data_IF_400573900518
#
_entry.id   IF_400573900518
#
_cell.length_a   1.000
_cell.length_b   1.000
_cell.length_c   1.000
_cell.angle_alpha   90.00
_cell.angle_beta   90.00
_cell.angle_gamma   90.00
#
_symmetry.space_group_name_H-M   'P 1'
#
loop_
_entity.id
_entity.type
_entity.pdbx_description
1 polymer ?
#
# COMPACT_ATOMS: atom_id res chain seq x y z
N UNK A 1 4.30 25.13 -21.11
CA UNK A 1 5.01 24.09 -20.98
C UNK A 1 5.37 23.58 -20.11
N UNK A 2 5.16 22.42 -19.69
CA UNK A 2 5.29 22.13 -17.99
C UNK A 2 6.72 21.96 -17.77
N UNK A 3 7.76 22.17 -16.42
CA UNK A 3 8.88 22.54 -16.33
C UNK A 3 9.46 21.25 -16.83
N UNK A 4 10.82 21.21 -16.91
CA UNK A 4 11.54 19.97 -17.40
C UNK A 4 11.42 19.46 -15.90
N UNK A 5 11.53 20.60 -14.85
CA UNK A 5 11.51 19.15 -13.77
C UNK A 5 10.19 18.53 -12.89
N UNK A 6 9.18 19.22 -13.50
CA UNK A 6 7.95 18.87 -13.05
C UNK A 6 7.66 17.21 -13.67
N UNK A 7 8.30 16.86 -14.85
CA UNK A 7 8.11 15.68 -15.31
C UNK A 7 9.10 14.86 -15.22
N UNK A 8 10.12 15.41 -14.50
CA UNK A 8 11.64 14.20 -13.46
C UNK A 8 10.89 13.70 -12.70
N UNK A 9 9.80 14.63 -12.04
CA UNK A 9 9.13 14.11 -10.61
C UNK A 9 8.42 13.36 -11.37
N UNK A 10 7.43 13.18 -11.93
CA UNK A 10 6.49 11.99 -12.29
C UNK A 10 7.16 11.01 -12.56
N UNK A 11 8.16 11.06 -13.70
CA UNK A 11 9.43 9.99 -13.81
C UNK A 11 9.67 8.99 -13.21
N UNK A 12 9.80 9.83 -12.26
CA UNK A 12 10.51 9.27 -10.59
C UNK A 12 9.93 8.49 -9.67
N UNK A 13 8.51 8.78 -9.76
CA UNK A 13 7.37 7.39 -9.12
C UNK A 13 7.60 6.56 -9.42
N UNK A 14 7.41 5.48 -8.54
CA UNK A 14 7.82 4.30 -8.15
C UNK A 14 6.66 3.69 -8.52
N UNK A 15 6.10 2.32 -8.97
CA UNK A 15 5.03 1.61 -8.70
C UNK A 15 5.76 0.48 -7.64
N UNK A 16 4.82 0.27 -6.27
CA UNK A 16 4.80 -1.01 -5.45
C UNK A 16 4.08 -2.39 -5.91
N UNK A 17 5.04 -3.73 -6.06
CA UNK A 17 3.89 -4.38 -5.62
C UNK A 17 3.85 -4.94 -4.62
N UNK A 18 2.53 -5.08 -3.82
CA UNK A 18 2.56 -5.01 -2.07
C UNK A 18 1.77 -6.01 -1.46
N UNK A 19 2.28 -7.52 -1.17
CA UNK A 19 1.52 -8.57 -0.62
C UNK A 19 0.76 -7.71 0.40
N UNK A 20 -0.69 -8.26 0.71
CA UNK A 20 -1.36 -7.91 1.51
C UNK A 20 -2.52 -9.24 1.79
N UNK A 21 -2.69 -9.18 3.44
CA UNK A 21 -3.77 -10.35 3.57
C UNK A 21 -5.15 -10.44 2.76
N UNK A 22 -5.49 -11.05 2.26
CA UNK A 22 -7.10 -11.43 1.48
C UNK A 22 -8.01 -10.22 1.83
N UNK A 23 -8.44 -10.32 3.62
CA UNK A 23 -9.36 -9.40 4.17
C UNK A 23 -8.76 -8.16 4.28
N UNK A 24 -7.94 -7.39 4.34
CA UNK A 24 -7.69 -6.34 3.99
C UNK A 24 -7.63 -5.75 2.77
N UNK A 25 -6.93 -5.86 2.04
CA UNK A 25 -6.88 -6.00 0.72
C UNK A 25 -8.54 -5.61 0.10
N UNK A 26 -9.63 -6.55 0.55
CA UNK A 26 -10.68 -6.45 0.46
C UNK A 26 -11.76 -5.19 0.52
N UNK A 27 -10.86 -4.95 2.40
CA UNK A 27 -11.50 -3.89 2.43
C UNK A 27 -11.29 -2.86 2.13
N UNK A 28 -9.68 -2.42 1.72
CA UNK A 28 -9.24 -1.63 0.85
C UNK A 28 -10.35 -1.28 -0.58
N UNK A 29 -10.31 -2.58 -1.11
CA UNK A 29 -11.22 -2.27 -2.45
C UNK A 29 -12.67 -1.95 -2.50
N UNK A 30 -13.06 -2.26 -1.05
CA UNK A 30 -14.39 -2.13 -0.87
C UNK A 30 -14.78 -0.35 -0.56
N UNK A 31 -13.20 0.04 -0.07
CA UNK A 31 -13.49 1.37 0.22
C UNK A 31 -13.42 1.39 1.68
N UNK A 32 -13.07 0.67 2.54
CA UNK A 32 -13.77 0.75 4.27
C UNK A 32 -12.29 0.84 4.78
N UNK A 33 -11.22 0.36 4.33
CA UNK A 33 -9.48 0.90 4.39
C UNK A 33 -9.15 1.96 3.54
N UNK A 34 -8.96 2.57 4.04
CA UNK A 34 -8.42 4.08 3.25
C UNK A 34 -6.84 4.22 3.36
N UNK A 35 -6.47 3.30 4.27
CA UNK A 35 -4.73 3.46 4.90
C UNK A 35 -4.00 1.90 4.64
N UNK A 36 -2.74 1.95 4.19
CA UNK A 36 -2.34 1.02 4.27
C UNK A 36 -1.40 1.42 5.52
N UNK A 37 -0.88 -0.04 6.50
CA UNK A 37 0.03 0.64 7.72
C UNK A 37 1.51 -0.38 7.20
N UNK A 38 2.86 0.19 7.16
CA UNK A 38 3.77 -0.39 7.52
C UNK A 38 4.61 0.39 8.42
N UNK A 39 5.39 -0.22 8.21
CA UNK A 39 6.83 -0.24 10.29
C UNK A 39 7.75 0.20 9.25
N UNK A 40 8.17 0.63 7.71
CA UNK A 40 9.06 0.81 7.11
C UNK A 40 8.87 2.00 5.99
N UNK A 41 9.62 2.93 6.00
CA UNK A 41 9.56 4.06 5.13
C UNK A 41 10.10 2.77 3.93
N UNK A 42 9.05 3.47 2.51
CA UNK A 42 10.23 3.25 1.15
C UNK A 42 11.12 4.28 0.83
N UNK A 43 11.84 3.28 0.12
CA UNK A 43 13.43 4.20 -0.08
C UNK A 43 13.05 5.12 -1.61
N UNK A 44 12.19 4.87 -2.73
CA UNK A 44 11.94 5.29 -3.67
C UNK A 44 10.08 5.97 -3.21
N UNK A 45 9.94 6.99 -4.16
CA UNK A 45 8.78 7.82 -3.84
C UNK A 45 7.75 7.06 -4.36
N UNK A 46 7.20 6.78 -3.92
CA UNK A 46 5.83 5.83 -4.46
C UNK A 46 4.18 6.77 -4.66
N UNK A 47 4.20 6.46 -5.73
CA UNK A 47 3.14 6.50 -6.91
C UNK A 47 1.62 5.65 -6.72
N UNK A 48 1.89 4.78 -6.83
CA UNK A 48 1.53 3.65 -7.21
C UNK A 48 1.41 1.73 -6.63
N UNK A 49 0.29 1.69 -5.89
CA UNK A 49 0.62 0.29 -5.19
C UNK A 49 -0.36 -0.47 -5.84
N UNK A 50 0.25 -1.99 -6.55
CA UNK A 50 -0.57 -3.04 -6.79
C UNK A 50 -0.37 -4.27 -5.60
N UNK A 51 -2.18 -4.67 -5.52
CA UNK A 51 -2.10 -5.36 -4.80
C UNK A 51 -2.01 -6.63 -4.79
N UNK A 52 -0.79 -7.42 -4.43
CA UNK A 52 -1.11 -8.91 -4.35
C UNK A 52 -1.61 -9.27 -2.52
N UNK A 53 -3.30 -10.08 -3.11
CA UNK A 53 -3.46 -10.73 -2.05
C UNK A 53 -2.51 -11.65 -1.56
N UNK A 54 -2.45 -11.99 -0.63
CA UNK A 54 -1.29 -13.09 -0.04
C UNK A 54 -2.43 -14.71 -0.05
N UNK A 55 -1.41 -16.07 0.33
CA UNK A 55 -2.50 -17.23 0.44
C UNK A 55 -3.16 -16.84 1.64
N UNK A 56 -4.48 -17.98 0.96
CA UNK A 56 -5.15 -18.93 0.36
C UNK A 56 -5.18 -17.90 -0.87
N UNK A 57 -5.40 -17.12 -1.38
CA UNK A 57 -5.63 -16.16 -2.61
C UNK A 57 -4.99 -16.45 -4.27
N UNK A 58 -3.60 -15.64 -3.53
CA UNK A 58 -2.73 -15.55 -4.40
C UNK A 58 -2.68 -15.33 -5.59
N UNK A 59 -3.25 -14.05 -5.80
CA UNK A 59 -3.80 -13.15 -6.57
C UNK A 59 -3.47 -12.29 -6.73
N UNK A 60 -2.70 -11.12 -7.85
CA UNK A 60 -2.97 -9.82 -8.01
C UNK A 60 -4.66 -9.28 -8.62
N UNK A 61 -4.99 -8.57 -7.85
CA UNK A 61 -6.39 -8.23 -7.37
C UNK A 61 -6.55 -6.61 -7.86
N UNK A 62 -5.65 -5.93 -7.56
CA UNK A 62 -6.19 -4.30 -7.83
C UNK A 62 -4.67 -3.49 -7.57
N UNK A 63 -5.41 -2.12 -7.77
CA UNK A 63 -4.36 -0.77 -7.28
C UNK A 63 -5.10 0.15 -6.88
N UNK A 64 -3.88 1.38 -6.35
CA UNK A 64 -4.61 2.55 -5.81
C UNK A 64 -3.54 3.03 -6.37
N UNK A 65 -3.58 4.67 -6.16
CA UNK A 65 -2.74 5.96 -6.14
C UNK A 65 -2.59 5.94 -5.03
N UNK A 66 -1.06 6.36 -4.37
CA UNK A 66 -0.86 6.76 -3.55
C UNK A 66 -0.74 8.70 -3.20
N UNK A 67 -1.95 9.02 -2.66
CA UNK A 67 -2.19 10.17 -2.41
C UNK A 67 -0.61 10.77 -1.49
N UNK A 68 -0.46 10.28 -0.02
CA UNK A 68 1.06 10.81 0.24
C UNK A 68 0.67 9.45 1.33
N UNK A 69 2.20 10.03 2.10
CA UNK A 69 3.05 9.22 2.74
C UNK A 69 3.40 9.65 3.98
N UNK A 70 2.31 9.21 4.88
CA UNK A 70 2.25 9.38 6.83
C UNK A 70 3.52 9.23 7.47
N UNK A 71 4.23 9.71 8.43
CA UNK A 71 5.38 9.44 9.37
C UNK A 71 4.89 9.60 10.40
N UNK A 72 4.81 9.03 11.45
CA UNK A 72 5.08 9.22 12.97
C UNK A 72 5.24 8.54 14.22
N UNK A 73 4.58 8.68 15.12
CA UNK A 73 4.59 7.57 16.15
C UNK A 73 3.43 6.96 15.30
N UNK A 74 3.21 5.39 16.17
CA UNK A 74 2.31 5.09 16.13
C UNK A 74 0.82 5.72 16.24
N UNK A 75 1.04 6.29 18.02
CA UNK A 75 -0.14 6.69 18.60
C UNK A 75 -0.74 8.20 17.51
N UNK A 76 -0.08 8.72 17.16
CA UNK A 76 0.01 9.95 16.16
C UNK A 76 -0.77 9.52 15.03
N UNK A 77 0.05 8.35 14.61
CA UNK A 77 -0.78 7.81 12.97
C UNK A 77 -1.69 7.15 13.12
N UNK A 78 -2.28 6.60 14.28
CA UNK A 78 -3.40 6.38 14.09
C UNK A 78 -4.58 7.46 15.07
N UNK A 79 -4.60 8.28 15.58
CA UNK A 79 -5.08 9.66 15.72
C UNK A 79 -5.93 10.07 14.12
N UNK A 80 -4.73 10.32 13.40
CA UNK A 80 -5.23 10.74 12.10
C UNK A 80 -6.02 9.72 11.01
N UNK A 81 -5.84 8.41 11.14
CA UNK A 81 -6.33 7.66 10.43
C UNK A 81 -7.17 6.52 10.67
N UNK A 82 -7.45 6.80 12.08
CA UNK A 82 -8.18 5.72 12.45
C UNK A 82 -9.83 5.27 12.30
N UNK A 83 -10.78 6.69 11.70
CA UNK A 83 -11.84 7.02 11.39
C UNK A 83 -11.89 6.21 10.16
N UNK A 84 -10.89 5.42 9.31
CA UNK A 84 -10.95 5.30 7.90
C UNK A 84 -9.48 3.71 7.96
N UNK A 85 -9.32 3.59 9.27
CA UNK A 85 -8.14 2.72 9.65
C UNK A 85 -8.42 0.89 8.52
N UNK A 86 -9.61 0.54 8.54
CA UNK A 86 -9.87 -0.56 8.26
C UNK A 86 -9.35 -1.58 8.87
N UNK A 87 -8.70 -1.73 10.54
CA UNK A 87 -8.37 -2.32 11.23
C UNK A 87 -8.77 -1.94 12.27
N UNK A 88 -8.70 -2.79 13.23
CA UNK A 88 -8.87 -2.38 15.34
C UNK A 88 -8.22 -1.99 15.74
N UNK A 89 -8.34 -1.20 16.47
CA UNK A 89 -7.34 -0.81 17.13
C UNK A 89 -6.34 -1.58 18.43
N UNK A 90 -6.47 -2.83 18.13
CA UNK A 90 -5.80 -3.66 19.10
C UNK A 90 -4.90 -4.27 17.94
N UNK A 91 -5.83 -4.75 16.70
CA UNK A 91 -4.69 -5.25 15.77
C UNK A 91 -3.47 -4.42 15.44
N UNK A 92 -4.30 -3.00 15.27
CA UNK A 92 -3.22 -1.64 15.05
C UNK A 92 -1.58 -1.73 16.14
N UNK A 93 -2.15 -1.79 17.38
CA UNK A 93 -1.11 -1.43 18.09
C UNK A 93 -0.28 -2.44 18.54
N UNK A 94 -0.98 -4.00 18.44
CA UNK A 94 0.04 -5.29 18.34
C UNK A 94 0.86 -5.09 17.14
N UNK A 95 0.44 -4.67 15.98
CA UNK A 95 1.42 -4.67 14.72
C UNK A 95 2.42 -3.61 15.05
N UNK A 96 2.65 -2.54 15.60
CA UNK A 96 3.44 -1.61 15.71
C UNK A 96 4.19 -2.27 17.13
N UNK A 97 4.03 -3.23 17.91
CA UNK A 97 4.41 -2.88 19.31
C UNK A 97 6.23 -3.06 19.38
N UNK A 98 6.86 -2.52 20.12
CA UNK A 98 8.07 -2.42 20.17
C UNK A 98 8.52 -1.15 19.00
N UNK A 99 7.66 -0.42 18.04
CA UNK A 99 8.15 0.40 17.39
C UNK A 99 7.59 1.59 17.32
N UNK A 100 8.64 2.41 17.34
CA UNK A 100 8.66 4.18 17.89
C UNK A 100 8.11 4.62 16.20
N UNK A 101 7.78 4.10 15.09
CA UNK A 101 7.68 4.82 13.58
C UNK A 101 6.47 4.29 13.18
N UNK A 102 5.23 4.53 12.84
CA UNK A 102 4.59 4.12 11.80
C UNK A 102 4.06 5.13 10.55
N UNK A 103 4.16 3.97 9.77
CA UNK A 103 4.25 4.51 8.19
C UNK A 103 2.94 4.41 7.67
N UNK A 104 1.75 5.35 6.98
CA UNK A 104 0.82 5.16 6.42
C UNK A 104 0.47 5.54 4.95
N UNK A 105 0.42 4.44 4.19
CA UNK A 105 0.27 5.47 2.47
C UNK A 105 -1.35 5.49 2.57
N UNK A 106 -1.25 6.63 2.75
CA UNK A 106 -2.88 7.25 2.12
C UNK A 106 -3.41 6.50 0.37
N UNK A 107 -4.37 5.72 0.35
CA UNK A 107 -4.82 5.61 -0.86
C UNK A 107 -5.90 5.84 -1.10
N UNK A 108 -6.03 6.36 -2.92
CA UNK A 108 -7.28 7.41 -3.44
C UNK A 108 -7.14 6.55 -5.42
N UNK A 109 -8.11 6.40 -5.71
CA UNK A 109 -8.23 5.72 -7.13
C UNK A 109 -8.02 4.56 -7.09
N UNK A 110 -9.04 3.81 -5.95
CA UNK A 110 -8.66 2.88 -5.67
C UNK A 110 -9.28 1.43 -6.89
N UNK A 111 -8.91 0.62 -7.73
CA UNK A 111 -9.49 -0.23 -9.13
C UNK A 111 -9.47 -1.30 -8.57
N UNK A 112 -10.66 -2.14 -8.51
CA UNK A 112 -10.54 -3.81 -8.35
C UNK A 112 -10.37 -4.36 -9.87
N UNK A 113 -9.40 -5.47 -9.83
CA UNK A 113 -9.48 -5.36 -11.37
C UNK A 113 -10.46 -6.28 -11.55
N UNK A 114 -11.15 -6.63 -12.56
CA UNK A 114 -12.33 -7.44 -13.12
C UNK A 114 -11.65 -8.97 -13.37
N UNK A 115 -10.46 -9.22 -13.46
CA UNK A 115 -10.32 -10.50 -13.40
C UNK A 115 -8.51 -10.45 -12.71
N UNK A 116 -8.73 -10.97 -11.95
CA UNK A 116 -7.31 -11.48 -11.04
C UNK A 116 -6.15 -11.63 -11.95
N UNK A 117 -4.93 -11.11 -11.51
CA UNK A 117 -4.26 -11.41 -12.81
C UNK A 117 -2.86 -12.20 -11.99
N UNK A 118 -1.79 -12.67 -12.63
CA UNK A 118 -0.94 -13.67 -12.07
C UNK A 118 0.52 -12.87 -11.87
N UNK A 119 1.38 -13.17 -10.65
CA UNK A 119 2.67 -12.55 -10.30
C UNK A 119 3.37 -12.39 -12.05
N UNK A 120 3.46 -13.81 -12.47
CA UNK A 120 3.90 -13.82 -13.58
C UNK A 120 3.75 -12.80 -15.13
N UNK A 121 2.30 -12.07 -14.95
CA UNK A 121 2.08 -11.17 -15.71
C UNK A 121 2.98 -10.07 -15.28
N UNK A 122 3.13 -9.56 -14.22
CA UNK A 122 4.84 -8.43 -13.96
C UNK A 122 5.63 -8.77 -14.09
N UNK A 123 5.95 -10.19 -14.43
CA UNK A 123 7.72 -10.97 -14.50
C UNK A 123 7.90 -11.37 -13.01
N UNK A 124 7.02 -11.26 -11.77
CA UNK A 124 7.58 -11.93 -10.75
C UNK A 124 7.47 -13.68 -10.70
N UNK A 125 8.22 -13.92 -10.30
CA UNK A 125 8.28 -15.67 -9.96
C UNK A 125 8.19 -15.47 -8.43
N UNK A 126 8.03 -15.01 -7.68
CA UNK A 126 7.29 -15.19 -6.44
C UNK A 126 6.86 -14.09 -5.30
N UNK A 127 6.32 -14.30 -4.53
CA UNK A 127 5.51 -13.12 -3.74
C UNK A 127 6.61 -12.32 -2.68
N UNK A 128 6.27 -11.34 -3.09
CA UNK A 128 7.05 -10.42 -2.05
C UNK A 128 6.88 -10.50 -0.81
N UNK A 129 7.93 -11.06 0.19
CA UNK A 129 7.22 -11.02 1.58
C UNK A 129 6.70 -10.10 2.38
N UNK A 130 6.93 -8.36 1.72
CA UNK A 130 6.07 -7.21 2.00
C UNK A 130 6.04 -6.33 0.34
N UNK A 131 6.75 -5.97 0.24
CA UNK A 131 6.63 -5.77 -1.15
C UNK A 131 8.45 -5.58 -2.22
N UNK A 132 7.97 -4.87 -3.20
CA UNK A 132 8.98 -4.96 -4.72
C UNK A 132 8.59 -4.11 -5.32
N UNK A 133 9.69 -3.36 -5.76
CA UNK A 133 9.15 -2.01 -7.02
C UNK A 133 9.41 -2.89 -8.02
N UNK A 134 8.02 -2.71 -9.12
CA UNK A 134 7.80 -2.78 -10.66
C UNK A 134 8.17 -1.87 -11.07
N UNK A 135 9.22 -2.30 -12.21
CA UNK A 135 9.88 -0.76 -12.78
C UNK A 135 10.59 -1.64 -14.20
#
# INVERSE_FOLDING_TARGET
>A
MPSKKYYEREILMSTMLLSIKPEFVEYILEGKKKYEFRKSKPKENIGRIIFYASSPQKQVVGEATVETILEGSPKEIWSITKSVAGITKNFYFSYYEGKHMAVAYKLKEVIRYDHPKALSDYGVSQAPQSFIYLD
#
